data_IF_705809322159
#
_entry.id   IF_705809322159
#
_cell.length_a   1.000
_cell.length_b   1.000
_cell.length_c   1.000
_cell.angle_alpha   90.00
_cell.angle_beta   90.00
_cell.angle_gamma   90.00
#
_symmetry.space_group_name_H-M   'P 1'
#
loop_
_entity.id
_entity.type
_entity.pdbx_description
1 polymer ?
#
# COMPACT_ATOMS: atom_id res chain seq x y z
N UNK A 1 -7.72 -26.84 -7.66
CA UNK A 1 -7.50 -25.83 -7.21
C UNK A 1 -6.81 -24.59 -7.12
N UNK A 2 -6.76 -23.40 -8.33
CA UNK A 2 -5.69 -22.40 -8.40
C UNK A 2 -5.43 -21.05 -7.16
N UNK A 3 -4.37 -21.88 -6.50
CA UNK A 3 -4.01 -21.83 -4.74
C UNK A 3 -3.83 -19.84 -4.76
N UNK A 4 -4.77 -19.34 -4.02
CA UNK A 4 -5.21 -17.40 -4.19
C UNK A 4 -3.62 -17.27 -3.49
N UNK A 5 -2.63 -16.25 -4.08
CA UNK A 5 -1.63 -15.71 -2.81
C UNK A 5 -1.78 -14.42 -3.42
N UNK A 6 -1.38 -13.69 -2.40
CA UNK A 6 -1.21 -11.82 -2.34
C UNK A 6 0.05 -11.92 -3.43
N UNK A 7 -0.43 -10.96 -4.35
CA UNK A 7 0.41 -10.66 -5.02
C UNK A 7 0.76 -8.42 -4.66
N UNK A 8 1.60 -7.97 -4.74
CA UNK A 8 1.78 -6.50 -5.02
C UNK A 8 2.17 -6.40 -6.12
N UNK A 9 1.63 -5.30 -6.77
CA UNK A 9 1.79 -5.07 -8.22
C UNK A 9 2.43 -3.59 -8.38
N UNK A 10 3.41 -3.12 -8.81
CA UNK A 10 3.86 -1.67 -9.12
C UNK A 10 3.92 -1.97 -9.93
N UNK A 11 3.73 -0.71 -10.94
CA UNK A 11 3.61 0.60 -11.94
C UNK A 11 3.68 1.71 -12.16
N UNK A 12 5.04 1.69 -13.07
CA UNK A 12 5.39 2.76 -13.55
C UNK A 12 4.78 3.97 -14.32
N UNK A 13 4.42 5.07 -14.74
CA UNK A 13 3.59 5.44 -15.58
C UNK A 13 3.64 7.34 -15.69
N UNK A 14 3.61 7.60 -16.81
CA UNK A 14 3.33 9.48 -16.54
C UNK A 14 2.03 9.18 -16.09
N UNK A 15 2.56 11.14 -15.74
CA UNK A 15 1.22 11.39 -14.65
C UNK A 15 0.26 11.96 -16.06
N UNK A 16 -1.03 11.02 -16.45
CA UNK A 16 -1.76 11.37 -17.15
C UNK A 16 -3.31 11.27 -16.55
N UNK A 17 -4.05 12.25 -16.87
CA UNK A 17 -5.32 11.95 -16.44
C UNK A 17 -6.00 10.75 -17.21
N UNK A 18 -6.93 9.83 -16.69
CA UNK A 18 -7.57 8.57 -16.83
C UNK A 18 -6.94 7.60 -16.48
N UNK A 19 -5.37 7.51 -16.69
CA UNK A 19 -4.64 6.29 -16.66
C UNK A 19 -5.17 4.98 -15.26
N UNK A 20 -5.33 5.71 -14.44
CA UNK A 20 -5.95 5.30 -12.99
C UNK A 20 -6.92 4.36 -13.57
N UNK A 21 -8.02 4.97 -13.92
CA UNK A 21 -9.27 4.36 -14.55
C UNK A 21 -9.18 3.21 -15.56
N UNK A 22 -8.23 3.62 -16.56
CA UNK A 22 -8.01 2.45 -17.59
C UNK A 22 -7.17 1.06 -16.83
N UNK A 23 -6.42 1.51 -15.87
CA UNK A 23 -5.54 0.23 -14.88
C UNK A 23 -6.74 -0.67 -14.20
N UNK A 24 -7.61 0.68 -13.28
CA UNK A 24 -8.66 -0.16 -12.94
C UNK A 24 -9.19 -1.23 -13.71
N UNK A 25 -9.85 -0.45 -14.51
CA UNK A 25 -10.89 -0.93 -15.47
C UNK A 25 -10.06 -2.22 -16.36
N UNK A 26 -8.54 -2.35 -16.13
CA UNK A 26 -8.44 -3.63 -17.08
C UNK A 26 -8.62 -5.15 -15.80
N UNK A 27 -8.35 -4.43 -14.45
CA UNK A 27 -8.08 -5.30 -13.15
C UNK A 27 -9.88 -6.06 -12.71
N UNK A 28 -10.55 -5.16 -12.74
CA UNK A 28 -12.04 -4.87 -12.56
C UNK A 28 -13.03 -5.70 -13.98
N UNK A 29 -12.84 -5.62 -14.78
CA UNK A 29 -13.85 -6.35 -15.77
C UNK A 29 -13.07 -7.96 -15.92
N UNK A 30 -12.26 -7.95 -15.22
CA UNK A 30 -11.56 -9.58 -15.10
C UNK A 30 -12.08 -10.12 -13.73
N UNK A 31 -13.18 -9.45 -13.17
CA UNK A 31 -13.91 -9.16 -11.30
C UNK A 31 -12.48 -9.64 -10.56
N UNK A 32 -11.50 -8.98 -10.69
CA UNK A 32 -10.60 -9.17 -9.95
C UNK A 32 -10.90 -8.05 -8.74
N UNK A 33 -10.86 -8.58 -7.49
CA UNK A 33 -11.02 -7.65 -6.37
C UNK A 33 -9.47 -6.85 -6.45
N UNK A 34 -9.77 -5.69 -6.42
CA UNK A 34 -8.81 -4.80 -5.37
C UNK A 34 -8.42 -4.45 -4.26
N UNK A 35 -7.35 -5.67 -3.20
CA UNK A 35 -8.11 -5.22 -1.84
C UNK A 35 -6.87 -4.02 -1.29
N UNK A 36 -5.88 -2.97 -1.97
CA UNK A 36 -5.16 -1.92 -1.46
C UNK A 36 -4.88 -1.22 -3.25
N UNK A 37 -4.87 0.44 -3.29
CA UNK A 37 -4.74 1.22 -3.93
C UNK A 37 -3.86 1.90 -3.63
N UNK A 38 -2.24 2.46 -3.81
CA UNK A 38 -1.83 3.70 -3.66
C UNK A 38 -1.40 4.21 -4.52
N UNK A 39 -1.78 5.77 -4.72
CA UNK A 39 -0.74 6.45 -6.18
C UNK A 39 -0.23 7.23 -5.41
N UNK A 40 1.50 7.36 -5.95
CA UNK A 40 2.44 8.85 -5.50
C UNK A 40 3.03 8.82 -7.05
N UNK A 41 3.83 10.30 -6.08
CA UNK A 41 5.34 10.29 -7.42
C UNK A 41 5.80 9.58 -6.87
N UNK A 42 6.95 9.03 -8.21
CA UNK A 42 7.99 8.42 -8.09
C UNK A 42 9.10 9.25 -7.82
N UNK A 43 10.55 8.62 -7.20
CA UNK A 43 11.64 9.58 -7.17
C UNK A 43 12.19 10.42 -9.24
N UNK A 44 11.44 9.77 -9.71
CA UNK A 44 11.58 10.37 -11.15
C UNK A 44 10.36 12.01 -11.41
N UNK A 45 11.04 12.17 -11.88
CA UNK A 45 9.96 14.12 -12.59
C UNK A 45 8.92 13.32 -13.45
N UNK A 46 7.91 13.30 -13.09
CA UNK A 46 6.39 13.48 -13.97
C UNK A 46 6.43 12.10 -14.07
N UNK A 47 6.83 10.77 -13.36
CA UNK A 47 6.41 9.38 -13.48
C UNK A 47 5.10 9.42 -11.98
N UNK A 48 4.67 8.75 -12.20
CA UNK A 48 3.60 8.09 -10.98
C UNK A 48 3.81 6.76 -10.64
N UNK A 49 3.58 6.43 -9.38
CA UNK A 49 3.81 4.96 -8.96
C UNK A 49 2.42 4.47 -8.51
N UNK A 50 2.12 3.32 -9.32
CA UNK A 50 0.73 3.04 -8.26
C UNK A 50 1.51 1.58 -7.78
N UNK A 51 0.73 1.12 -6.67
CA UNK A 51 1.20 0.01 -5.81
C UNK A 51 -0.51 -0.29 -5.53
N UNK A 52 -0.72 -1.55 -6.42
CA UNK A 52 -1.85 -2.59 -6.17
C UNK A 52 -1.64 -3.97 -5.80
N UNK A 53 -2.49 -4.16 -4.91
CA UNK A 53 -2.54 -5.63 -3.95
C UNK A 53 -3.67 -6.04 -4.30
N UNK A 54 -3.59 -7.45 -4.82
CA UNK A 54 -4.15 -8.35 -5.42
C UNK A 54 -4.36 -9.79 -4.72
N UNK A 55 -5.30 -10.26 -4.42
CA UNK A 55 -5.07 -12.03 -4.11
C UNK A 55 -6.25 -12.68 -5.44
N UNK A 56 -5.07 -13.45 -6.02
CA UNK A 56 -5.16 -13.91 -7.18
C UNK A 56 -4.16 -14.92 -7.62
N UNK A 57 -4.51 -15.79 -8.62
CA UNK A 57 -3.35 -17.15 -8.75
C UNK A 57 -2.50 -16.41 -9.59
N UNK A 58 -1.25 -16.92 -9.73
CA UNK A 58 0.04 -16.24 -10.24
C UNK A 58 -0.29 -16.42 -12.13
N UNK A 59 -0.66 -17.24 -12.16
CA UNK A 59 -1.18 -17.44 -13.94
C UNK A 59 -1.89 -16.00 -14.18
N UNK A 60 -3.18 -15.80 -13.44
CA UNK A 60 -3.93 -14.47 -13.55
C UNK A 60 -3.22 -13.42 -13.15
N UNK A 61 -2.27 -13.15 -11.91
CA UNK A 61 -1.27 -11.95 -12.26
C UNK A 61 -0.30 -11.22 -13.39
N UNK A 62 0.48 -12.69 -13.76
CA UNK A 62 0.84 -12.36 -14.71
C UNK A 62 0.03 -11.80 -16.19
N UNK A 63 -1.14 -12.34 -16.68
CA UNK A 63 -1.71 -12.02 -17.66
C UNK A 63 -2.24 -10.63 -17.14
N UNK A 64 -2.86 -9.84 -15.90
CA UNK A 64 -2.92 -8.64 -15.76
C UNK A 64 -1.79 -7.68 -15.85
N UNK A 65 -0.80 -7.93 -15.37
CA UNK A 65 0.92 -7.24 -15.28
C UNK A 65 1.11 -7.12 -17.09
N UNK A 66 1.11 -7.94 -17.84
CA UNK A 66 0.92 -8.26 -18.89
C UNK A 66 -0.10 -7.10 -20.34
N UNK A 67 -0.56 -6.98 -19.72
CA UNK A 67 -1.77 -6.15 -19.93
C UNK A 67 -1.72 -4.78 -19.07
N UNK A 68 -1.35 -4.59 -18.05
CA UNK A 68 -1.32 -3.32 -17.96
C UNK A 68 0.00 -2.89 -18.55
N UNK A 69 1.16 -3.50 -18.72
CA UNK A 69 2.58 -3.17 -19.38
C UNK A 69 1.98 -2.34 -21.23
N UNK A 70 1.26 -3.32 -21.78
CA UNK A 70 0.76 -2.66 -22.88
C UNK A 70 0.31 -1.26 -23.00
N UNK A 71 -0.22 -1.20 -22.00
CA UNK A 71 -1.19 0.38 -22.28
C UNK A 71 -0.29 1.34 -22.70
N UNK A 72 -0.49 2.59 -23.49
CA UNK A 72 0.00 3.69 -23.56
C UNK A 72 0.04 4.32 -21.89
N UNK A 73 1.01 5.15 -21.73
CA UNK A 73 1.49 5.94 -20.71
C UNK A 73 1.77 5.17 -19.73
N UNK A 74 2.35 3.71 -19.73
CA UNK A 74 2.50 2.72 -18.89
C UNK A 74 4.19 2.34 -19.49
N UNK A 75 5.52 3.08 -18.39
CA UNK A 75 6.48 2.94 -18.66
C UNK A 75 6.84 1.25 -18.50
N UNK A 76 6.53 1.02 -17.05
CA UNK A 76 6.88 -0.19 -16.69
C UNK A 76 5.61 -1.03 -15.75
N UNK A 77 5.24 -2.09 -15.69
CA UNK A 77 4.15 -2.81 -14.81
C UNK A 77 5.17 -4.11 -14.22
N UNK A 78 5.22 -4.19 -12.67
CA UNK A 78 5.84 -5.55 -12.22
C UNK A 78 4.92 -6.30 -11.17
N UNK A 79 5.22 -7.56 -10.70
CA UNK A 79 4.35 -7.92 -9.86
C UNK A 79 5.59 -8.70 -8.80
N UNK A 80 5.04 -8.64 -7.68
CA UNK A 80 5.86 -9.39 -6.61
C UNK A 80 5.25 -9.90 -5.52
N UNK A 81 5.68 -11.32 -5.00
CA UNK A 81 5.12 -11.68 -3.72
C UNK A 81 6.02 -10.93 -2.51
N UNK A 82 5.22 -11.25 -1.35
CA UNK A 82 5.69 -10.43 -0.19
C UNK A 82 6.95 -11.01 0.05
N UNK A 83 7.24 -11.93 0.11
CA UNK A 83 8.68 -12.15 0.24
C UNK A 83 9.59 -11.63 -0.36
N UNK A 84 9.68 -10.96 -1.64
CA UNK A 84 10.18 -10.40 -2.69
C UNK A 84 10.38 -8.87 -2.33
N UNK A 85 9.82 -8.40 -1.24
CA UNK A 85 9.23 -6.85 -1.02
C UNK A 85 9.63 -6.49 0.47
N UNK A 86 10.15 -5.12 0.33
CA UNK A 86 9.49 -4.73 2.01
C UNK A 86 7.89 -4.18 2.01
N UNK A 87 7.47 -3.80 2.78
CA UNK A 87 6.42 -3.37 2.45
C UNK A 87 5.40 -2.61 3.91
N UNK A 88 5.02 -2.02 4.20
CA UNK A 88 4.80 -0.84 5.43
C UNK A 88 2.96 -0.40 4.95
N UNK A 89 1.72 -0.17 5.90
CA UNK A 89 0.70 0.38 5.71
C UNK A 89 0.99 1.29 7.16
N UNK A 90 0.34 2.60 7.21
CA UNK A 90 -0.14 3.84 8.43
C UNK A 90 -1.70 3.46 8.65
N UNK A 91 -1.96 3.27 9.58
CA UNK A 91 -3.08 3.10 10.53
C UNK A 91 -3.39 4.48 11.48
N UNK A 92 -4.14 5.03 11.37
CA UNK A 92 -4.57 5.82 12.27
C UNK A 92 -6.06 5.56 13.33
N UNK A 93 -5.86 5.55 14.61
CA UNK A 93 -7.01 5.63 15.17
C UNK A 93 -7.06 6.52 16.11
N UNK A 94 -8.68 6.96 16.26
CA UNK A 94 -9.00 7.97 16.83
C UNK A 94 -9.62 7.45 18.32
N UNK A 95 -9.28 7.73 19.23
CA UNK A 95 -9.83 7.02 20.65
C UNK A 95 -10.60 8.58 22.16
N UNK A 96 -11.76 8.20 22.87
CA UNK A 96 -11.50 8.97 23.36
C UNK A 96 -10.37 9.16 24.31
N UNK A 97 -10.22 10.88 24.66
CA UNK A 97 -9.12 11.03 25.80
C UNK A 97 -9.49 10.49 27.55
N UNK A 98 -10.60 10.02 27.63
CA UNK A 98 -11.11 9.37 29.06
C UNK A 98 -10.36 8.28 28.97
N UNK A 99 -10.47 7.78 27.74
CA UNK A 99 -9.38 6.18 27.63
C UNK A 99 -8.26 6.49 28.31
N UNK A 100 -7.21 7.57 28.51
CA UNK A 100 -6.12 7.98 28.72
C UNK A 100 -6.00 7.86 30.65
N UNK A 101 -7.20 8.53 30.88
CA UNK A 101 -7.36 8.77 32.30
C UNK A 101 -7.58 8.09 32.96
N UNK A 102 -8.46 6.58 32.47
CA UNK A 102 -8.58 5.30 33.13
C UNK A 102 -7.48 4.58 33.44
N UNK A 103 -5.98 5.06 34.07
CA UNK A 103 -5.24 4.28 34.27
C UNK A 103 -4.35 3.68 32.77
N UNK A 104 -3.19 3.27 32.88
CA UNK A 104 -2.26 2.44 31.83
C UNK A 104 -2.71 1.99 31.02
N UNK A 105 -3.63 1.35 30.50
CA UNK A 105 -3.96 0.62 29.82
C UNK A 105 -3.68 1.23 28.45
N UNK A 106 -4.02 2.30 28.24
CA UNK A 106 -3.79 2.77 26.92
C UNK A 106 -2.63 2.74 26.84
N UNK A 107 -1.85 3.58 27.30
CA UNK A 107 0.11 3.31 27.25
C UNK A 107 0.50 2.16 27.24
N UNK A 108 -0.13 1.21 27.86
CA UNK A 108 0.44 -0.62 27.56
C UNK A 108 0.23 -0.69 26.56
N UNK A 109 -1.06 -0.73 25.84
CA UNK A 109 -1.33 -0.56 24.45
C UNK A 109 -0.65 -0.59 23.37
N UNK A 110 -0.69 1.29 23.63
CA UNK A 110 0.79 2.11 22.31
C UNK A 110 1.73 1.76 22.63
N UNK A 111 2.67 0.82 23.92
CA UNK A 111 3.82 0.47 24.22
C UNK A 111 3.55 -0.93 23.55
N UNK A 112 3.10 -1.90 23.94
CA UNK A 112 3.37 -2.96 23.49
C UNK A 112 2.53 -3.14 21.47
N UNK A 113 2.18 -2.22 21.50
CA UNK A 113 1.95 -2.45 19.64
C UNK A 113 3.27 -1.44 19.48
N UNK A 114 4.06 -0.77 19.64
CA UNK A 114 5.17 0.44 18.95
C UNK A 114 4.26 1.30 18.31
N UNK A 115 3.66 2.06 19.02
CA UNK A 115 2.38 2.51 18.34
C UNK A 115 2.78 3.81 19.05
N UNK A 116 2.22 4.99 18.63
CA UNK A 116 2.67 6.60 19.24
C UNK A 116 1.68 7.34 19.06
N UNK A 117 1.68 8.12 20.01
CA UNK A 117 0.52 9.11 20.01
C UNK A 117 1.23 10.45 18.93
N UNK A 118 0.28 10.56 17.93
CA UNK A 118 0.26 11.83 16.68
C UNK A 118 -0.37 13.14 17.49
N UNK A 119 -1.25 12.71 17.68
CA UNK A 119 -2.25 14.48 18.57
C UNK A 119 -3.23 13.94 19.80
N UNK A 120 -2.98 14.73 20.71
CA UNK A 120 -4.34 14.88 22.33
C UNK A 120 -4.90 15.97 21.64
N UNK A 121 -6.39 15.76 21.91
CA UNK A 121 -7.23 17.11 22.07
C UNK A 121 -7.87 16.72 23.27
N UNK A 122 -8.82 18.01 23.52
CA UNK A 122 -9.84 17.61 24.96
C UNK A 122 -10.88 16.53 24.72
N UNK A 123 -11.33 16.02 23.39
CA UNK A 123 -12.01 14.81 23.71
C UNK A 123 -11.41 13.58 23.24
N UNK A 124 -10.48 13.64 22.41
CA UNK A 124 -10.00 12.61 21.68
C UNK A 124 -8.25 12.38 21.47
N UNK A 125 -7.58 11.93 21.75
CA UNK A 125 -6.72 10.60 21.21
C UNK A 125 -6.22 10.67 19.81
N UNK A 126 -5.34 10.83 18.99
CA UNK A 126 -5.01 10.18 17.83
C UNK A 126 -3.65 9.46 18.17
N UNK A 127 -3.47 8.10 17.52
CA UNK A 127 -2.60 7.35 17.97
C UNK A 127 -2.38 6.74 16.21
N UNK A 128 -1.42 6.68 15.97
CA UNK A 128 -0.89 5.99 14.88
C UNK A 128 0.10 4.62 14.79
N UNK A 129 0.09 3.94 13.90
CA UNK A 129 0.77 2.49 13.65
C UNK A 129 1.20 2.26 12.51
N UNK A 130 2.48 2.26 12.14
CA UNK A 130 3.26 1.57 10.80
C UNK A 130 3.42 0.01 11.35
N UNK A 131 2.97 -0.27 10.41
CA UNK A 131 3.28 -1.69 10.27
C UNK A 131 2.47 -2.76 8.97
N UNK A 132 2.52 -4.03 9.56
CA UNK A 132 1.88 -4.82 8.37
C UNK A 132 0.38 -5.07 9.20
N UNK A 133 -0.63 -5.32 7.64
CA UNK A 133 -1.82 -5.47 7.78
C UNK A 133 -2.27 -5.85 9.71
N UNK A 134 -1.78 -7.48 9.95
CA UNK A 134 -2.05 -7.69 10.98
C UNK A 134 -1.34 -7.00 12.36
N UNK A 135 -0.85 -6.06 12.75
CA UNK A 135 -0.22 -5.63 13.28
C UNK A 135 -1.04 -4.24 13.73
N UNK A 136 -1.85 -3.69 12.27
CA UNK A 136 -2.67 -2.30 12.36
C UNK A 136 -3.80 -3.02 13.09
N UNK A 137 -4.12 -4.52 12.74
CA UNK A 137 -5.47 -4.80 13.06
C UNK A 137 -5.74 -5.62 14.46
N UNK A 138 -4.73 -5.95 14.65
CA UNK A 138 -4.25 -6.28 16.22
C UNK A 138 -4.31 -5.05 17.31
N UNK A 139 -4.22 -3.93 16.89
CA UNK A 139 -3.95 -3.00 17.33
C UNK A 139 -5.79 -2.12 17.41
N UNK A 140 -6.41 -2.41 16.64
CA UNK A 140 -7.77 -1.90 16.19
C UNK A 140 -8.39 -2.94 16.97
N UNK A 141 -8.40 -4.34 17.53
CA UNK A 141 -8.89 -5.09 18.10
C UNK A 141 -8.82 -4.94 19.74
N UNK A 142 -7.81 -4.29 19.68
CA UNK A 142 -7.76 -3.62 21.44
C UNK A 142 -8.09 -2.68 21.43
N UNK A 143 -8.76 -1.19 20.79
CA UNK A 143 -9.13 -0.25 20.80
C UNK A 143 -10.15 -0.18 20.81
N UNK A 144 -10.73 -1.45 20.03
CA UNK A 144 -12.46 -1.40 19.96
C UNK A 144 -13.10 -1.70 21.55
N UNK A 145 -11.78 -2.00 22.30
CA UNK A 145 -12.55 -2.93 23.92
C UNK A 145 -13.13 -1.67 25.14
N UNK A 146 -11.87 -0.81 24.11
CA UNK A 146 -11.52 0.49 24.94
C UNK A 146 -12.62 1.82 24.53
N UNK A 147 -13.31 1.73 23.38
CA UNK A 147 -13.87 2.76 22.82
C UNK A 147 -12.82 3.58 21.44
N UNK A 148 -13.36 3.25 20.59
CA UNK A 148 -12.88 4.04 19.33
C UNK A 148 -13.81 4.58 18.65
N UNK A 149 -13.31 6.34 17.93
CA UNK A 149 -14.37 6.86 17.58
C UNK A 149 -14.11 6.59 15.60
N UNK A 150 -13.10 6.58 15.22
CA UNK A 150 -12.84 6.60 14.04
C UNK A 150 -11.29 5.77 13.28
N UNK A 151 -11.32 4.89 12.42
CA UNK A 151 -10.41 4.10 12.15
C UNK A 151 -9.75 4.31 10.74
N UNK A 152 -9.13 4.19 10.48
CA UNK A 152 -8.34 4.85 8.85
C UNK A 152 -7.56 4.04 8.61
N UNK A 153 -6.65 3.27 7.84
CA UNK A 153 -6.06 2.37 6.90
C UNK A 153 -5.35 2.93 5.49
N UNK A 154 -3.89 3.32 5.15
CA UNK A 154 -3.83 3.61 4.01
C UNK A 154 -3.73 2.51 2.89
N UNK A 155 -3.23 2.48 2.11
CA UNK A 155 -3.27 1.35 1.17
C UNK A 155 -1.53 0.76 1.57
N UNK A 156 -1.05 -0.22 0.66
CA UNK A 156 0.60 -0.35 0.92
C UNK A 156 1.50 0.39 0.05
N UNK A 157 2.13 0.54 1.13
CA UNK A 157 3.66 1.05 0.16
C UNK A 157 4.81 0.06 0.23
N UNK A 158 5.27 -0.04 -1.07
CA UNK A 158 6.13 -1.10 -0.97
C UNK A 158 7.49 -1.06 -2.17
N UNK A 159 8.60 -1.42 -1.31
CA UNK A 159 9.59 -1.53 -1.92
C UNK A 159 10.95 -3.00 -2.50
N UNK A 160 11.13 -2.84 -3.24
CA UNK A 160 11.65 -4.53 -3.90
C UNK A 160 12.82 -4.69 -2.97
N UNK A 161 13.26 -5.77 -2.66
CA UNK A 161 14.50 -6.11 -1.61
C UNK A 161 15.93 -6.17 -2.27
N UNK A 162 15.81 -6.75 -4.29
CA UNK A 162 16.76 -6.84 -4.41
C UNK A 162 16.70 -5.56 -5.78
N UNK A 163 17.67 -5.11 -5.72
CA UNK A 163 18.06 -3.54 -6.69
C UNK A 163 18.18 -4.02 -8.11
N UNK A 164 19.15 -5.16 -8.56
CA UNK A 164 19.69 -5.15 -9.59
C UNK A 164 18.08 -5.07 -10.94
N UNK A 165 17.44 -5.29 -10.74
CA UNK A 165 16.19 -5.54 -11.50
C UNK A 165 15.71 -3.57 -11.50
N UNK A 166 15.66 -3.33 -10.83
CA UNK A 166 14.91 -1.89 -10.91
C UNK A 166 15.79 -0.78 -11.64
N UNK A 167 17.15 -0.52 -11.31
CA UNK A 167 17.94 -0.07 -11.56
C UNK A 167 18.44 -0.30 -12.56
N UNK A 168 18.45 -1.65 -13.40
CA UNK A 168 18.83 -2.12 -14.56
C UNK A 168 17.59 -1.48 -15.70
N UNK A 169 16.12 -1.49 -15.42
CA UNK A 169 15.60 -0.98 -16.20
C UNK A 169 15.26 0.03 -16.16
N UNK A 170 15.54 1.15 -14.74
CA UNK A 170 15.41 2.72 -14.78
C UNK A 170 16.53 2.87 -16.10
N UNK A 171 17.68 2.54 -15.75
CA UNK A 171 18.71 3.12 -16.48
C UNK A 171 18.64 2.80 -18.02
N UNK A 172 17.99 1.72 -18.64
CA UNK A 172 17.32 1.37 -19.65
C UNK A 172 16.58 2.66 -20.51
N UNK A 173 15.43 2.82 -19.24
CA UNK A 173 14.37 4.03 -19.83
C UNK A 173 15.15 5.37 -20.01
N UNK A 174 16.05 5.95 -19.02
CA UNK A 174 17.27 6.87 -19.05
C UNK A 174 17.58 7.19 -19.96
N UNK A 175 18.40 5.67 -20.76
CA UNK A 175 18.92 5.84 -21.93
C UNK A 175 17.92 5.81 -23.56
N UNK A 176 17.08 5.45 -23.21
CA UNK A 176 15.45 5.58 -24.24
C UNK A 176 15.42 7.02 -24.38
N UNK A 177 14.91 7.67 -23.07
CA UNK A 177 14.82 9.16 -23.08
C UNK A 177 15.54 10.31 -23.72
N UNK A 178 17.19 9.76 -23.96
CA UNK A 178 18.28 10.84 -24.15
C UNK A 178 18.40 10.75 -25.23
N UNK A 179 18.37 9.46 -26.11
CA UNK A 179 18.24 9.32 -27.72
C UNK A 179 17.01 9.26 -28.26
N UNK A 180 16.38 10.14 -27.56
CA UNK A 180 14.72 10.91 -28.49
C UNK A 180 15.12 12.46 -28.75
#
# INVERSE_FOLDING_TARGET
MDNKEQFTLTVFSENRSGLLSRIVGLITRRKINIETLTVSTSSMEGIHRFTIVLSISEKVVQKVVAQIDKQVDVLKAFYYRNKEIVFQEIALYKVPVEAMYNGTKVEKIIRKHNARILRIESEYVVVEKTGHERETEALLEEFKKIGIYEFVRSGRIAIVKEMERLNKYLASVENELQDN
#
